data_IF_460695638331
#
_entry.id   IF_460695638331
#
_cell.length_a   1.000
_cell.length_b   1.000
_cell.length_c   1.000
_cell.angle_alpha   90.00
_cell.angle_beta   90.00
_cell.angle_gamma   90.00
#
_symmetry.space_group_name_H-M   'P 1'
#
loop_
_entity.id
_entity.type
_entity.pdbx_description
1 polymer ?
#
# COMPACT_ATOMS: atom_id res chain seq x y z
N UNK A 1 47.88 -47.71 -11.49
CA UNK A 1 47.40 -47.32 -9.81
C UNK A 1 46.09 -47.20 -10.00
N UNK A 2 45.47 -48.03 -9.50
CA UNK A 2 44.14 -47.82 -9.19
C UNK A 2 43.45 -46.63 -8.34
N UNK A 3 42.95 -46.12 -8.74
CA UNK A 3 41.98 -45.87 -7.65
C UNK A 3 40.04 -45.17 -7.51
N UNK A 4 39.49 -46.83 -7.18
CA UNK A 4 38.35 -46.43 -7.09
C UNK A 4 37.50 -46.00 -5.82
N UNK A 5 36.36 -44.77 -5.99
CA UNK A 5 35.93 -44.35 -5.04
C UNK A 5 34.77 -44.53 -5.71
N UNK A 6 33.62 -44.92 -4.45
CA UNK A 6 32.36 -46.16 -4.65
C UNK A 6 31.22 -44.68 -4.21
N UNK A 7 30.10 -44.62 -4.74
CA UNK A 7 28.71 -44.90 -4.01
C UNK A 7 28.45 -44.86 -2.43
N UNK A 8 27.16 -43.77 -2.47
CA UNK A 8 26.82 -44.12 -1.31
C UNK A 8 25.05 -43.17 -1.84
N UNK A 9 24.50 -43.89 -2.15
CA UNK A 9 23.34 -43.43 -1.94
C UNK A 9 22.04 -43.35 -0.92
N UNK A 10 21.60 -42.33 -0.58
CA UNK A 10 20.67 -42.04 0.72
C UNK A 10 19.37 -41.90 1.11
N UNK A 11 18.82 -42.56 0.17
CA UNK A 11 16.88 -42.54 0.13
C UNK A 11 16.60 -42.60 1.73
N UNK A 12 16.19 -41.20 2.35
CA UNK A 12 14.97 -41.91 3.17
C UNK A 12 13.72 -40.97 2.70
N UNK A 13 12.37 -41.46 2.28
CA UNK A 13 11.42 -41.56 2.16
C UNK A 13 10.43 -41.45 3.50
N UNK A 14 10.00 -39.90 3.64
CA UNK A 14 8.78 -40.30 5.16
C UNK A 14 7.49 -40.27 4.18
N UNK A 15 6.35 -41.22 4.50
CA UNK A 15 5.34 -41.17 4.36
C UNK A 15 4.39 -40.42 5.50
N UNK A 16 3.34 -39.86 5.20
CA UNK A 16 2.02 -39.79 5.59
C UNK A 16 2.03 -38.78 6.68
N UNK A 17 1.41 -37.78 6.41
CA UNK A 17 1.04 -36.82 7.24
C UNK A 17 -0.38 -36.06 6.78
N UNK A 18 -1.83 -36.76 6.88
CA UNK A 18 -2.81 -36.63 6.38
C UNK A 18 -3.71 -35.96 7.91
N UNK A 19 -4.38 -34.82 7.93
CA UNK A 19 -5.13 -34.54 9.01
C UNK A 19 -6.22 -33.42 8.76
N UNK A 20 -7.22 -33.85 9.61
CA UNK A 20 -8.52 -33.43 9.08
C UNK A 20 -9.13 -32.59 8.64
N UNK A 21 -10.65 -32.58 7.67
CA UNK A 21 -11.59 -31.32 7.64
C UNK A 21 -12.13 -31.15 8.73
N UNK A 22 -11.77 -29.68 8.83
CA UNK A 22 -12.95 -29.40 10.16
C UNK A 22 -14.51 -28.91 9.05
N UNK A 23 -15.17 -29.32 9.87
CA UNK A 23 -16.92 -28.91 9.04
C UNK A 23 -17.44 -27.91 10.07
N UNK A 24 -18.16 -27.18 8.77
CA UNK A 24 -18.96 -26.12 8.75
C UNK A 24 -19.84 -26.14 9.95
N UNK A 25 -19.66 -25.40 10.84
CA UNK A 25 -20.74 -25.38 11.98
C UNK A 25 -21.72 -24.27 11.65
N UNK A 26 -22.77 -24.54 11.25
CA UNK A 26 -24.13 -23.63 10.81
C UNK A 26 -25.15 -24.29 12.37
N UNK A 27 -24.94 -23.24 12.63
CA UNK A 27 -25.86 -22.68 13.62
C UNK A 27 -26.19 -21.25 13.46
N UNK A 28 -27.70 -21.06 12.92
CA UNK A 28 -28.76 -20.41 13.09
C UNK A 28 -29.17 -20.21 14.29
N UNK A 29 -29.70 -18.96 14.75
CA UNK A 29 -30.66 -18.98 15.67
C UNK A 29 -30.95 -17.35 15.91
N UNK A 30 -32.10 -16.81 16.07
CA UNK A 30 -32.62 -15.69 15.57
C UNK A 30 -32.99 -14.59 16.27
N UNK A 31 -33.27 -13.30 15.27
CA UNK A 31 -34.13 -11.86 15.93
C UNK A 31 -34.53 -12.01 17.35
N UNK A 32 -34.30 -11.50 18.41
CA UNK A 32 -34.97 -10.48 18.89
C UNK A 32 -34.36 -9.39 19.64
N UNK A 33 -34.71 -7.98 19.96
CA UNK A 33 -34.80 -7.16 20.74
C UNK A 33 -34.82 -5.64 20.41
N UNK A 34 -35.89 -5.47 19.72
CA UNK A 34 -36.19 -3.39 19.81
C UNK A 34 -35.22 -2.62 20.97
N UNK A 35 -33.93 -2.13 20.68
CA UNK A 35 -33.56 -1.70 21.63
C UNK A 35 -33.67 -0.05 20.67
N UNK A 36 -34.68 0.61 21.11
CA UNK A 36 -34.80 2.14 20.77
C UNK A 36 -33.72 2.97 20.75
N UNK A 37 -32.93 3.25 19.74
CA UNK A 37 -31.95 4.20 19.22
C UNK A 37 -32.20 5.47 19.66
N UNK A 38 -31.36 6.15 20.75
CA UNK A 38 -31.60 7.59 21.18
C UNK A 38 -30.74 8.11 19.86
N UNK A 39 -31.77 8.69 19.03
CA UNK A 39 -31.61 10.30 17.97
C UNK A 39 -30.40 10.87 19.28
N UNK A 40 -29.13 10.37 18.97
CA UNK A 40 -28.32 11.37 19.16
C UNK A 40 -27.67 11.87 17.94
N UNK A 41 -27.82 13.23 18.20
CA UNK A 41 -27.10 14.13 16.90
C UNK A 41 -25.88 13.63 16.39
N UNK A 42 -25.47 13.42 15.46
CA UNK A 42 -24.57 12.23 14.60
C UNK A 42 -23.46 13.60 14.70
N UNK A 43 -22.23 13.40 16.04
CA UNK A 43 -21.52 13.61 15.45
C UNK A 43 -21.10 12.32 14.97
N UNK A 44 -20.56 12.53 13.27
CA UNK A 44 -19.81 11.75 12.37
C UNK A 44 -18.62 11.49 12.88
N UNK A 45 -18.26 10.73 13.84
CA UNK A 45 -16.80 10.17 14.59
C UNK A 45 -16.17 10.05 13.28
N UNK A 46 -15.27 10.84 12.52
CA UNK A 46 -14.53 9.98 11.65
C UNK A 46 -13.66 9.75 12.31
N UNK A 47 -13.91 8.29 12.74
CA UNK A 47 -12.86 7.24 13.02
C UNK A 47 -11.60 7.74 12.33
N UNK A 48 -10.30 7.76 13.29
CA UNK A 48 -9.46 7.99 12.54
C UNK A 48 -8.93 6.84 12.00
N UNK A 49 -8.85 7.06 10.61
CA UNK A 49 -8.70 6.11 9.44
C UNK A 49 -6.95 5.56 9.61
N UNK A 50 -7.24 4.76 9.76
CA UNK A 50 -6.04 3.76 10.46
C UNK A 50 -4.96 3.59 9.44
N UNK A 51 -4.33 4.17 9.79
CA UNK A 51 -3.09 4.61 8.69
C UNK A 51 -2.39 2.94 8.12
N UNK A 52 -2.62 2.47 7.19
CA UNK A 52 -2.27 0.89 6.76
C UNK A 52 -0.47 1.08 7.10
N UNK A 53 -0.32 -0.52 7.08
CA UNK A 53 1.33 -0.38 7.16
C UNK A 53 1.60 -1.45 6.05
N UNK A 54 2.82 -1.17 6.07
CA UNK A 54 3.48 -2.11 5.31
C UNK A 54 3.60 -3.49 5.40
N UNK A 55 2.96 -4.62 4.37
CA UNK A 55 2.88 -5.85 4.49
C UNK A 55 4.32 -6.41 4.94
N UNK A 56 5.43 -5.87 4.36
CA UNK A 56 6.87 -6.62 4.80
C UNK A 56 7.45 -5.71 6.06
N UNK A 57 7.32 -5.05 6.04
CA UNK A 57 8.51 -3.95 7.10
C UNK A 57 7.08 -3.22 8.11
N UNK A 58 6.13 -3.43 8.12
CA UNK A 58 5.34 -3.00 9.39
C UNK A 58 5.21 -0.95 9.62
N UNK A 59 5.75 -0.39 8.82
CA UNK A 59 5.85 0.71 9.01
C UNK A 59 4.70 1.37 8.08
N UNK A 60 4.46 2.81 8.49
CA UNK A 60 3.07 3.34 8.18
C UNK A 60 3.29 3.88 6.81
N UNK A 61 2.23 3.72 5.81
CA UNK A 61 2.39 4.14 4.28
C UNK A 61 2.10 5.21 4.23
N UNK A 62 3.47 5.79 3.00
CA UNK A 62 3.09 7.51 2.95
C UNK A 62 2.01 8.03 2.41
N UNK A 63 1.36 9.19 2.59
CA UNK A 63 0.05 9.55 2.62
C UNK A 63 0.00 9.81 0.60
N UNK A 64 -0.73 10.05 -0.16
CA UNK A 64 -0.69 10.27 -1.74
C UNK A 64 -1.15 12.17 -1.75
N UNK A 65 0.42 12.11 -2.02
CA UNK A 65 0.55 14.30 -1.40
C UNK A 65 0.56 14.53 -3.24
N UNK A 66 -0.11 15.41 -3.35
CA UNK A 66 -0.35 15.96 -4.58
C UNK A 66 0.28 17.55 -4.20
N UNK A 67 1.05 17.82 -5.00
CA UNK A 67 2.07 19.16 -4.65
C UNK A 67 1.43 20.31 -5.73
N UNK A 68 1.25 21.01 -5.72
CA UNK A 68 0.36 22.41 -5.65
C UNK A 68 1.44 23.78 -5.91
N UNK A 69 2.15 24.20 -7.00
CA UNK A 69 2.97 25.04 -6.77
C UNK A 69 2.69 26.58 -6.83
N UNK A 70 2.70 27.41 -6.14
CA UNK A 70 2.03 28.63 -6.50
C UNK A 70 2.46 29.79 -7.16
N UNK A 71 4.30 29.56 -6.91
CA UNK A 71 5.10 30.11 -7.64
C UNK A 71 5.57 30.03 -8.87
N UNK A 72 5.09 29.12 -9.65
CA UNK A 72 5.25 28.92 -11.10
C UNK A 72 5.28 30.03 -11.82
N UNK A 73 6.53 30.46 -12.40
CA UNK A 73 6.39 31.53 -13.20
C UNK A 73 6.10 30.62 -14.36
N UNK A 74 4.63 30.50 -14.43
CA UNK A 74 3.95 30.08 -15.61
C UNK A 74 3.68 31.48 -16.82
N UNK A 75 4.22 30.90 -18.15
CA UNK A 75 3.91 31.85 -18.96
C UNK A 75 2.56 31.98 -19.46
N UNK A 76 2.36 33.38 -18.82
CA UNK A 76 0.84 34.13 -19.28
C UNK A 76 0.15 32.67 -19.89
N UNK A 77 -0.71 31.87 -19.38
CA UNK A 77 -2.08 31.27 -19.64
C UNK A 77 -2.58 31.88 -19.31
N UNK A 78 -3.99 32.27 -19.37
CA UNK A 78 -5.12 33.75 -19.35
C UNK A 78 -6.12 33.04 -18.37
N UNK A 79 -5.32 33.52 -17.38
CA UNK A 79 -6.31 32.98 -15.70
C UNK A 79 -5.47 33.39 -14.71
N UNK A 80 -3.70 33.23 -15.13
CA UNK A 80 -3.02 33.27 -13.56
C UNK A 80 -3.42 34.20 -12.95
N UNK A 81 -3.74 33.37 -11.45
CA UNK A 81 -3.86 33.80 -10.31
C UNK A 81 -2.68 35.54 -10.23
N UNK A 82 -3.46 36.36 -10.22
CA UNK A 82 -2.42 37.69 -9.45
C UNK A 82 -1.77 37.64 -8.71
N UNK A 83 -0.31 38.37 -8.87
CA UNK A 83 0.78 38.22 -7.91
C UNK A 83 0.40 38.26 -6.17
N UNK A 84 -0.79 39.34 -6.13
CA UNK A 84 -1.14 39.47 -4.92
C UNK A 84 -1.89 38.53 -3.78
N UNK A 85 -2.79 37.81 -4.42
CA UNK A 85 -3.39 36.51 -4.04
C UNK A 85 -3.00 35.32 -3.13
N UNK A 86 -1.67 35.42 -3.10
CA UNK A 86 -0.22 34.80 -2.67
C UNK A 86 -0.39 34.27 -0.73
N UNK A 87 -0.72 33.16 -0.36
CA UNK A 87 -0.85 32.83 0.93
C UNK A 87 0.02 33.41 1.52
N UNK A 88 0.59 34.17 2.52
CA UNK A 88 1.91 34.16 3.78
C UNK A 88 1.68 33.57 4.47
N UNK A 89 0.47 32.63 5.14
CA UNK A 89 0.57 31.87 5.98
C UNK A 89 0.10 30.45 5.69
N UNK A 90 -0.28 29.43 6.71
CA UNK A 90 -0.81 27.99 6.45
C UNK A 90 -2.58 28.30 6.23
N UNK A 91 -2.89 29.36 7.02
CA UNK A 91 -4.22 29.27 7.84
C UNK A 91 -4.85 30.07 6.65
N UNK A 92 -4.24 31.27 5.92
CA UNK A 92 -4.56 31.67 4.35
C UNK A 92 -4.92 30.61 3.39
N UNK A 93 -3.63 29.30 3.19
CA UNK A 93 -3.33 28.51 2.56
C UNK A 93 -4.69 27.28 2.27
N UNK A 94 -4.65 27.22 3.40
CA UNK A 94 -5.96 26.13 3.86
C UNK A 94 -7.70 26.59 3.83
N UNK A 95 -7.36 28.27 3.56
CA UNK A 95 -8.86 28.89 2.96
C UNK A 95 -9.52 28.46 1.48
N UNK A 96 -8.12 28.30 1.08
CA UNK A 96 -7.93 28.03 -0.72
C UNK A 96 -7.96 26.74 -1.27
N UNK A 97 -7.86 25.96 -0.55
CA UNK A 97 -8.10 24.64 -0.12
C UNK A 97 -8.86 23.52 0.33
N UNK A 98 -9.79 22.97 0.10
CA UNK A 98 -10.58 22.31 0.74
C UNK A 98 -10.05 20.95 1.09
N UNK A 99 -9.02 20.57 0.82
CA UNK A 99 -7.78 19.19 0.94
C UNK A 99 -7.00 19.77 2.19
N UNK A 100 -6.53 18.56 3.00
CA UNK A 100 -6.03 18.32 4.53
C UNK A 100 -3.94 19.23 4.07
N UNK A 101 -3.45 19.93 4.46
CA UNK A 101 -2.46 20.49 4.09
C UNK A 101 -1.45 20.14 4.95
N UNK A 102 -0.77 19.22 4.39
CA UNK A 102 0.35 17.96 4.97
C UNK A 102 2.15 18.54 4.91
N UNK A 103 2.06 19.37 3.95
CA UNK A 103 3.44 19.82 3.88
C UNK A 103 3.02 21.40 3.47
N UNK A 104 4.08 22.55 3.18
CA UNK A 104 4.27 23.75 3.30
C UNK A 104 6.01 23.73 2.97
N UNK A 105 5.97 24.60 1.63
CA UNK A 105 7.12 25.19 1.27
C UNK A 105 6.84 26.64 1.12
N UNK A 106 7.50 27.60 1.55
CA UNK A 106 7.84 29.02 1.88
C UNK A 106 9.20 29.41 1.27
N UNK A 107 8.69 30.23 -0.06
CA UNK A 107 9.72 31.02 -0.53
C UNK A 107 9.45 32.72 -0.45
N UNK A 108 10.89 33.13 -0.89
CA UNK A 108 10.68 34.77 0.26
C UNK A 108 11.03 35.39 -1.41
N UNK A 109 10.60 36.71 -1.33
CA UNK A 109 10.46 38.00 -2.59
C UNK A 109 10.53 39.13 -1.69
N UNK A 110 10.84 40.35 -2.67
CA UNK A 110 10.79 42.06 -2.50
C UNK A 110 9.54 41.52 -1.42
N UNK A 111 8.53 41.47 -1.31
CA UNK A 111 7.35 41.32 -0.72
C UNK A 111 7.22 40.80 0.41
N UNK A 112 7.96 40.16 0.48
CA UNK A 112 8.60 39.12 2.02
C UNK A 112 8.17 37.79 1.55
N UNK A 113 8.14 36.92 2.44
CA UNK A 113 7.86 35.21 2.65
C UNK A 113 6.46 35.41 2.26
N UNK A 114 6.33 33.94 1.47
CA UNK A 114 5.19 33.76 1.05
C UNK A 114 5.23 32.45 0.89
N UNK A 115 3.92 31.30 0.77
CA UNK A 115 4.16 29.70 0.32
C UNK A 115 3.95 29.66 -0.96
N UNK A 116 5.21 29.00 -1.37
CA UNK A 116 5.42 28.70 -2.13
C UNK A 116 5.33 27.19 -3.40
N UNK A 117 4.84 26.36 -2.23
CA UNK A 117 4.43 24.80 -2.42
C UNK A 117 3.71 24.61 -1.38
N UNK A 118 2.36 23.96 -1.81
CA UNK A 118 1.22 23.02 -1.02
C UNK A 118 1.43 21.73 -1.16
N UNK A 119 1.29 21.23 -0.31
CA UNK A 119 0.92 19.47 -0.25
C UNK A 119 -0.14 19.21 0.29
N UNK A 120 -1.01 18.72 -0.90
CA UNK A 120 -2.26 18.51 -0.16
C UNK A 120 -2.48 16.90 -0.33
N UNK A 121 -3.03 16.45 0.83
CA UNK A 121 -3.50 15.41 1.09
C UNK A 121 -4.97 15.12 0.86
N UNK A 122 -5.80 14.79 0.31
CA UNK A 122 -7.46 13.90 0.06
C UNK A 122 -8.37 13.68 1.67
N UNK A 123 -7.21 13.34 2.96
CA UNK A 123 -7.75 12.14 3.92
C UNK A 123 -7.57 10.81 3.42
N UNK A 124 -7.78 10.50 2.27
CA UNK A 124 -8.11 8.31 2.13
C UNK A 124 -6.73 7.89 1.46
N UNK A 125 -6.52 8.99 0.50
CA UNK A 125 -5.61 7.48 -0.24
C UNK A 125 -3.93 7.90 0.35
N UNK A 126 -3.42 6.60 0.52
CA UNK A 126 -2.25 6.49 0.09
C UNK A 126 -1.11 5.86 -1.25
N UNK A 127 -0.04 6.54 -1.27
CA UNK A 127 0.74 6.48 -2.41
C UNK A 127 0.95 4.93 -3.10
N UNK A 128 1.04 3.89 -2.26
CA UNK A 128 0.86 2.48 -2.26
C UNK A 128 -0.13 2.12 -1.35
N UNK A 129 -0.99 0.90 -1.76
CA UNK A 129 -1.67 0.33 -1.05
C UNK A 129 -1.29 -1.27 -0.17
N UNK A 130 -0.13 -1.10 -0.63
CA UNK A 130 0.76 -2.18 0.49
C UNK A 130 2.28 -2.45 0.66
N UNK A 131 2.92 -1.67 -0.01
CA UNK A 131 4.20 -1.91 0.07
C UNK A 131 4.89 -0.44 0.24
N UNK A 132 5.63 -0.37 1.27
CA UNK A 132 6.18 1.22 1.43
C UNK A 132 7.23 1.76 0.42
N UNK A 133 7.83 0.38 -0.41
CA UNK A 133 8.79 0.76 -1.49
C UNK A 133 8.85 -0.34 -2.42
N UNK A 134 9.04 -0.45 -3.91
CA UNK A 134 9.02 -1.95 -4.76
C UNK A 134 9.49 -2.51 -3.93
N UNK A 135 11.19 -2.77 -3.58
CA UNK A 135 11.92 -3.42 -2.81
C UNK A 135 11.59 -4.60 -1.68
N UNK A 136 10.54 -4.15 -1.16
CA UNK A 136 10.05 -4.91 -0.13
C UNK A 136 8.49 -5.55 -0.87
N UNK A 137 7.85 -4.98 -2.08
CA UNK A 137 6.88 -6.15 -2.57
C UNK A 137 8.01 -6.67 -3.31
N UNK A 138 9.17 -6.60 -3.90
CA UNK A 138 9.44 -8.16 -4.63
C UNK A 138 10.05 -8.96 -3.61
N UNK A 139 10.39 -8.39 -2.34
CA UNK A 139 10.89 -9.49 -1.46
C UNK A 139 9.67 -10.17 -0.64
N UNK A 140 8.36 -9.47 -0.29
CA UNK A 140 7.61 -10.29 -0.11
C UNK A 140 7.01 -11.17 -0.88
N UNK A 141 6.74 -10.91 -2.29
CA UNK A 141 6.26 -11.72 -3.46
C UNK A 141 7.12 -13.30 -3.66
N UNK A 142 8.36 -12.88 -3.28
CA UNK A 142 9.94 -14.01 -3.01
C UNK A 142 9.28 -14.98 -2.08
N UNK A 143 9.47 -14.58 -1.28
CA UNK A 143 8.98 -15.06 -0.01
C UNK A 143 7.42 -15.82 -0.35
N UNK A 144 6.69 -15.24 -0.73
CA UNK A 144 5.34 -15.88 -0.82
C UNK A 144 5.28 -17.51 -1.65
N UNK A 145 6.52 -16.89 -2.72
CA UNK A 145 6.58 -18.09 -3.74
C UNK A 145 7.38 -19.24 -3.01
N UNK A 146 8.18 -19.34 -2.22
CA UNK A 146 8.90 -20.19 -1.55
C UNK A 146 8.16 -20.81 -0.30
N UNK A 147 7.10 -20.48 0.34
CA UNK A 147 5.96 -20.51 0.96
C UNK A 147 4.83 -21.57 0.43
N UNK A 148 4.44 -20.95 -0.90
CA UNK A 148 3.28 -21.39 -1.33
C UNK A 148 3.93 -21.71 -2.65
N UNK A 149 4.50 -22.42 -3.41
CA UNK A 149 4.60 -22.16 -4.53
C UNK A 149 3.29 -22.78 -5.64
N UNK A 150 2.21 -22.63 -5.42
CA UNK A 150 1.30 -22.31 -6.31
C UNK A 150 0.44 -21.29 -6.81
N UNK A 151 1.09 -20.00 -6.33
CA UNK A 151 1.17 -18.64 -6.34
C UNK A 151 1.59 -18.26 -7.74
N UNK A 152 2.10 -19.11 -8.91
CA UNK A 152 2.55 -19.21 -9.65
C UNK A 152 1.44 -18.64 -10.79
N UNK A 153 2.01 -18.14 -12.06
CA UNK A 153 1.18 -18.16 -13.06
C UNK A 153 1.30 -19.59 -13.77
N UNK A 154 -0.07 -19.00 -14.77
CA UNK A 154 0.04 -20.57 -15.57
C UNK A 154 1.08 -20.82 -16.14
N UNK A 155 1.32 -19.78 -16.93
CA UNK A 155 2.91 -19.55 -17.93
C UNK A 155 3.72 -20.44 -16.89
N UNK A 156 4.12 -20.09 -15.75
CA UNK A 156 5.29 -20.25 -15.23
C UNK A 156 5.27 -21.73 -15.01
N UNK A 157 4.10 -22.24 -14.45
CA UNK A 157 3.61 -23.73 -14.64
C UNK A 157 4.33 -24.55 -16.05
N UNK A 158 3.45 -23.82 -16.99
CA UNK A 158 3.90 -24.55 -18.22
C UNK A 158 5.26 -24.52 -18.68
N UNK A 159 5.83 -23.77 -18.30
CA UNK A 159 7.14 -23.72 -19.01
C UNK A 159 8.15 -24.69 -17.31
N UNK A 160 8.03 -24.39 -16.38
CA UNK A 160 8.15 -25.50 -15.46
C UNK A 160 8.07 -27.09 -15.91
N UNK A 161 6.86 -27.46 -16.96
CA UNK A 161 6.45 -28.62 -16.54
C UNK A 161 7.42 -29.15 -17.90
N UNK A 162 7.60 -28.15 -18.85
CA UNK A 162 8.17 -28.54 -19.78
C UNK A 162 10.16 -28.69 -20.04
N UNK A 163 10.11 -28.21 -18.79
CA UNK A 163 11.56 -28.14 -18.52
C UNK A 163 12.10 -29.44 -18.32
N UNK A 164 11.15 -29.84 -16.88
CA UNK A 164 11.03 -30.97 -16.40
C UNK A 164 10.70 -32.35 -17.57
N UNK A 165 10.69 -32.17 -18.43
CA UNK A 165 10.12 -33.02 -19.17
C UNK A 165 11.15 -33.23 -20.70
N UNK A 166 11.94 -31.76 -21.06
CA UNK A 166 13.40 -31.94 -21.23
C UNK A 166 14.33 -32.90 -20.52
N UNK A 167 14.49 -32.46 -19.51
CA UNK A 167 15.33 -33.09 -18.58
C UNK A 167 15.13 -34.54 -18.48
N UNK A 168 13.97 -35.47 -18.98
CA UNK A 168 13.43 -36.24 -18.63
C UNK A 168 14.18 -37.23 -20.12
N UNK A 169 13.83 -36.48 -20.99
CA UNK A 169 14.12 -37.05 -22.59
C UNK A 169 15.72 -37.13 -23.10
#
# INVERSE_FOLDING_TARGET
MERLLRIADGARRRPGGVSPRHPPAAGEDPCTADTAQPEGRGQEGVDPMIQPLCRYCGKPLRKSVVTVALNSRQPKWRGGISRPDRPSSKEEAQRLFNEVIVSLRYGEDERGRYVSEVGLWDGVTYRDRFFCKGEHAQQFAYSALNYAPTLGTASYHEALKAQQEKEQS
#
